data_IF_022067733337
#
_entry.id   IF_022067733337
#
_cell.length_a   1.000
_cell.length_b   1.000
_cell.length_c   1.000
_cell.angle_alpha   90.00
_cell.angle_beta   90.00
_cell.angle_gamma   90.00
#
_symmetry.space_group_name_H-M   'P 1'
#
loop_
_entity.id
_entity.type
_entity.pdbx_description
1 polymer ?
#
# COMPACT_ATOMS: atom_id res chain seq x y z
N UNK A 1 3.97 -10.72 20.10
CA UNK A 1 2.74 -11.25 19.08
C UNK A 1 3.00 -10.58 17.75
N UNK A 2 4.29 -10.62 17.26
CA UNK A 2 5.39 -9.94 16.64
C UNK A 2 5.90 -11.63 15.40
N UNK A 3 5.35 -12.35 15.65
CA UNK A 3 5.97 -13.69 14.53
C UNK A 3 5.11 -13.41 13.55
N UNK A 4 6.60 -13.71 12.33
CA UNK A 4 5.65 -13.53 11.14
C UNK A 4 7.06 -14.94 10.47
N UNK A 5 5.79 -16.15 9.80
CA UNK A 5 6.43 -17.27 9.13
C UNK A 5 6.00 -17.01 7.77
N UNK A 6 6.99 -17.18 6.83
CA UNK A 6 6.89 -17.19 5.46
C UNK A 6 6.93 -18.62 4.80
N UNK A 7 5.77 -19.07 4.01
CA UNK A 7 5.85 -20.16 3.20
C UNK A 7 6.41 -19.73 1.58
N UNK A 8 7.74 -19.17 1.01
CA UNK A 8 7.03 -19.49 0.02
C UNK A 8 7.01 -20.39 -1.02
N UNK A 9 6.98 -21.70 -0.94
CA UNK A 9 6.62 -22.52 -1.83
C UNK A 9 5.22 -22.32 -1.86
N UNK A 10 4.31 -22.19 -0.45
CA UNK A 10 2.98 -22.53 -1.01
C UNK A 10 2.79 -20.93 -1.06
N UNK A 11 3.17 -19.93 -1.20
CA UNK A 11 3.26 -18.07 -1.14
C UNK A 11 2.10 -18.22 -0.38
N UNK A 12 2.58 -18.16 1.10
CA UNK A 12 1.25 -17.73 2.34
C UNK A 12 2.51 -17.10 3.31
N UNK A 13 1.46 -16.57 4.04
CA UNK A 13 2.49 -15.50 5.29
C UNK A 13 1.51 -15.76 6.66
N UNK A 14 1.95 -16.41 7.26
CA UNK A 14 1.12 -16.30 9.01
C UNK A 14 1.99 -15.16 9.43
N UNK A 15 1.04 -14.67 10.08
CA UNK A 15 1.63 -13.13 10.73
C UNK A 15 0.69 -13.46 12.36
N UNK A 16 1.32 -12.48 13.17
CA UNK A 16 0.87 -12.28 14.22
C UNK A 16 0.42 -10.96 14.14
N UNK A 17 -0.50 -10.34 15.56
CA UNK A 17 -1.35 -9.16 15.32
C UNK A 17 -0.48 -7.75 15.49
N UNK A 18 0.72 -8.00 15.78
CA UNK A 18 1.42 -6.83 16.34
C UNK A 18 2.73 -6.52 15.64
N UNK A 19 2.37 -7.12 14.40
CA UNK A 19 3.30 -7.03 12.87
C UNK A 19 2.96 -5.53 12.22
N UNK A 20 4.03 -4.83 12.38
CA UNK A 20 4.13 -3.61 11.22
C UNK A 20 3.81 -3.98 9.29
N UNK A 21 3.52 -3.11 8.94
CA UNK A 21 3.73 -3.68 7.78
C UNK A 21 4.83 -3.85 7.17
N UNK A 22 5.50 -2.37 7.18
CA UNK A 22 7.12 -2.72 7.11
C UNK A 22 7.61 -3.93 7.27
N UNK A 23 7.62 -4.32 8.72
CA UNK A 23 8.02 -5.56 8.48
C UNK A 23 7.87 -6.88 8.37
N UNK A 24 6.63 -6.75 7.93
CA UNK A 24 6.03 -7.91 6.83
C UNK A 24 6.59 -7.82 5.61
N UNK A 25 7.06 -6.92 4.83
CA UNK A 25 7.13 -6.44 3.65
C UNK A 25 8.84 -6.83 3.57
N UNK A 26 9.66 -6.73 4.54
CA UNK A 26 11.22 -6.94 4.73
C UNK A 26 11.22 -8.40 4.76
N UNK A 27 10.49 -9.17 5.42
CA UNK A 27 10.27 -10.68 5.69
C UNK A 27 9.66 -11.74 4.18
N UNK A 28 8.94 -10.75 3.32
CA UNK A 28 8.18 -11.38 2.14
C UNK A 28 9.30 -10.99 0.99
N UNK A 29 9.59 -9.90 0.98
CA UNK A 29 10.62 -9.46 0.19
C UNK A 29 11.81 -9.82 -0.13
N UNK A 30 12.47 -10.72 0.87
CA UNK A 30 13.26 -11.83 0.77
C UNK A 30 12.97 -12.84 -0.16
N UNK A 31 12.00 -13.06 -0.49
CA UNK A 31 11.73 -13.79 -1.35
C UNK A 31 10.82 -13.66 -2.47
N UNK A 32 11.12 -12.31 -2.87
CA UNK A 32 10.64 -11.44 -3.64
C UNK A 32 8.71 -11.82 -4.12
N UNK A 33 8.61 -11.80 -2.98
CA UNK A 33 6.89 -11.85 -2.50
C UNK A 33 6.31 -10.47 -1.65
N UNK A 34 5.26 -10.01 -1.99
CA UNK A 34 4.60 -9.38 -0.83
C UNK A 34 2.94 -9.73 -0.86
N UNK A 35 2.31 -9.28 0.27
CA UNK A 35 0.57 -9.44 0.24
C UNK A 35 0.37 -7.13 -0.01
N UNK A 36 -1.34 -7.26 0.11
CA UNK A 36 -1.67 -6.03 0.20
C UNK A 36 -1.68 -5.63 1.40
N UNK A 37 -0.96 -4.38 1.70
CA UNK A 37 -1.56 -4.03 3.18
C UNK A 37 -1.73 -2.49 3.21
N UNK A 38 -1.77 -1.63 3.75
CA UNK A 38 -1.87 -0.04 3.83
C UNK A 38 -0.65 0.53 3.54
N UNK A 39 -0.56 1.47 2.73
CA UNK A 39 0.56 2.07 1.67
C UNK A 39 2.01 3.05 2.71
N UNK A 40 1.49 2.76 3.96
CA UNK A 40 2.89 3.33 5.24
C UNK A 40 2.95 2.02 5.78
N UNK A 41 5.02 1.79 5.99
CA UNK A 41 5.14 0.92 6.45
C UNK A 41 5.09 0.61 7.82
N UNK A 42 4.31 1.73 8.84
CA UNK A 42 4.06 1.92 9.84
C UNK A 42 3.01 1.31 10.69
N UNK A 43 2.11 1.15 9.42
CA UNK A 43 0.65 1.15 10.11
C UNK A 43 0.69 -0.74 10.40
N UNK A 44 0.02 -1.14 11.66
CA UNK A 44 -0.15 -2.22 11.97
C UNK A 44 -0.61 -3.59 10.75
N UNK A 45 -0.99 -4.10 10.70
CA UNK A 45 -1.30 -5.63 10.05
C UNK A 45 -2.27 -5.90 10.50
N UNK A 46 -3.32 -5.61 11.25
CA UNK A 46 -4.01 -6.44 12.06
C UNK A 46 -5.23 -5.41 11.61
N UNK A 47 -4.89 -4.08 12.49
CA UNK A 47 -5.74 -2.46 12.34
C UNK A 47 -6.39 -2.25 10.98
N UNK A 48 -5.34 -2.57 10.06
CA UNK A 48 -5.52 -2.30 8.87
C UNK A 48 -6.24 -2.88 7.89
N UNK A 49 -5.89 -4.56 7.99
CA UNK A 49 -6.63 -5.67 7.44
C UNK A 49 -7.92 -5.92 7.76
N UNK A 50 -8.38 -5.43 9.04
CA UNK A 50 -9.64 -5.89 9.80
C UNK A 50 -10.27 -4.51 8.85
N UNK A 51 -10.10 -3.37 8.61
CA UNK A 51 -10.90 -2.22 8.22
C UNK A 51 -10.28 -2.16 6.57
N UNK A 52 -10.08 -3.17 5.87
CA UNK A 52 -9.79 -3.23 4.96
C UNK A 52 -8.56 -3.46 3.88
N UNK A 53 -7.36 -2.87 4.40
CA UNK A 53 -6.15 -2.07 4.23
C UNK A 53 -6.61 -1.58 2.62
N UNK A 54 -6.18 -0.58 2.38
CA UNK A 54 -6.40 0.02 1.01
C UNK A 54 -4.66 0.44 0.48
N UNK A 55 -3.82 -0.19 -0.07
CA UNK A 55 -2.60 0.44 0.02
C UNK A 55 -1.56 0.63 -2.27
N UNK A 56 -0.60 0.34 -2.41
CA UNK A 56 0.20 0.20 -3.74
C UNK A 56 -0.41 -1.02 -4.13
N UNK A 57 -0.87 -1.90 -3.72
CA UNK A 57 -1.38 -3.18 -4.53
C UNK A 57 -2.83 -3.57 -4.72
N UNK A 58 -3.73 -2.02 -4.31
CA UNK A 58 -5.02 -2.72 -4.39
C UNK A 58 -5.54 -2.92 -5.86
N UNK A 59 -4.99 -2.22 -6.83
CA UNK A 59 -5.77 -2.36 -8.25
C UNK A 59 -5.51 -3.80 -8.69
N UNK A 60 -4.77 -4.39 -8.57
CA UNK A 60 -4.08 -6.07 -9.04
C UNK A 60 -4.32 -7.12 -8.32
N UNK A 61 -4.04 -6.50 -7.01
CA UNK A 61 -4.01 -8.01 -6.04
C UNK A 61 -5.49 -7.70 -4.99
N UNK A 62 -6.25 -6.62 -5.03
CA UNK A 62 -7.38 -6.26 -4.17
C UNK A 62 -6.89 -5.89 -2.86
N UNK A 63 -7.61 -5.41 -1.86
CA UNK A 63 -7.43 -5.18 -0.58
C UNK A 63 -6.66 -5.95 0.19
N UNK A 64 -6.04 -5.68 1.31
CA UNK A 64 -4.83 -6.79 1.99
C UNK A 64 -6.14 -7.49 2.78
N UNK A 65 -7.55 -7.06 3.13
CA UNK A 65 -9.17 -7.73 3.37
C UNK A 65 -9.04 -8.87 2.58
N UNK A 66 -9.06 -9.01 1.09
CA UNK A 66 -9.26 -9.61 -0.14
C UNK A 66 -7.70 -10.73 -0.41
N UNK A 67 -6.90 -10.47 0.56
CA UNK A 67 -5.57 -11.48 0.23
C UNK A 67 -5.57 -13.06 2.11
N UNK A 68 -6.40 -12.47 2.62
CA UNK A 68 -6.87 -12.95 3.71
C UNK A 68 -7.46 -14.25 3.57
N UNK A 69 -6.68 -15.56 3.69
CA UNK A 69 -6.93 -16.88 3.92
C UNK A 69 -7.92 -17.36 4.80
N UNK A 70 -7.24 -16.84 6.14
CA UNK A 70 -7.66 -17.34 8.16
C UNK A 70 -7.22 -15.89 8.40
N UNK A 71 -8.24 -16.46 9.97
CA UNK A 71 -7.76 -15.67 11.05
C UNK A 71 -7.71 -16.83 12.30
N UNK A 72 -7.27 -16.41 13.17
CA UNK A 72 -7.26 -17.10 14.44
C UNK A 72 -7.76 -16.23 15.39
N UNK A 73 -8.52 -15.83 16.17
CA UNK A 73 -9.72 -15.32 17.19
C UNK A 73 -10.03 -15.89 18.40
N UNK A 74 -10.03 -14.40 19.61
CA UNK A 74 -10.67 -15.32 20.96
C UNK A 74 -12.20 -13.78 20.74
N UNK A 75 -13.14 -14.62 20.78
CA UNK A 75 -14.28 -13.77 21.05
C UNK A 75 -14.61 -13.54 22.16
N UNK A 76 -15.72 -12.70 22.36
CA UNK A 76 -16.14 -12.42 23.81
C UNK A 76 -16.38 -13.60 24.78
N UNK A 77 -16.90 -14.66 24.60
CA UNK A 77 -17.03 -15.69 25.20
C UNK A 77 -15.92 -16.25 25.65
N UNK A 78 -14.56 -15.88 25.57
CA UNK A 78 -13.43 -16.14 25.88
C UNK A 78 -12.80 -17.56 24.86
N UNK A 79 -13.48 -18.05 23.94
CA UNK A 79 -13.39 -19.44 23.06
C UNK A 79 -12.28 -18.56 22.00
N UNK A 80 -11.45 -19.91 21.89
CA UNK A 80 -10.90 -19.71 20.66
C UNK A 80 -11.44 -20.07 19.21
N UNK A 81 -11.29 -19.23 18.16
CA UNK A 81 -11.95 -19.78 16.88
C UNK A 81 -10.99 -19.24 15.81
N UNK A 82 -11.03 -20.04 14.67
CA UNK A 82 -10.57 -19.58 13.19
C UNK A 82 -11.82 -19.66 11.91
N UNK A 83 -11.41 -18.44 11.67
CA UNK A 83 -12.53 -17.79 11.10
C UNK A 83 -11.27 -18.33 9.54
N UNK A 84 -12.26 -18.87 8.29
CA UNK A 84 -11.93 -18.95 6.87
C UNK A 84 -13.29 -19.04 5.62
N UNK A 85 -12.61 -19.18 4.55
CA UNK A 85 -14.45 -19.53 3.94
C UNK A 85 -15.05 -20.53 3.93
N UNK A 86 -14.12 -21.91 4.80
CA UNK A 86 -14.80 -23.34 4.86
C UNK A 86 -15.32 -23.32 6.58
N UNK A 87 -14.92 -22.54 7.68
CA UNK A 87 -15.36 -22.51 8.75
C UNK A 87 -15.63 -20.78 9.61
N UNK A 88 -16.50 -20.95 10.14
CA UNK A 88 -17.32 -19.32 11.14
C UNK A 88 -16.83 -18.79 9.36
N UNK A 89 -17.80 -18.89 8.48
CA UNK A 89 -17.61 -18.40 7.48
C UNK A 89 -18.59 -16.83 7.48
N UNK A 90 -19.45 -16.92 8.14
CA UNK A 90 -20.28 -15.57 8.89
C UNK A 90 -19.24 -14.51 9.53
N UNK A 91 -18.41 -15.07 10.38
CA UNK A 91 -17.55 -14.40 11.09
C UNK A 91 -16.01 -13.92 10.36
N UNK A 92 -15.68 -14.94 9.50
CA UNK A 92 -14.94 -14.47 8.30
C UNK A 92 -14.95 -13.29 7.25
N UNK A 93 -16.31 -13.72 6.92
CA UNK A 93 -16.96 -12.14 6.21
C UNK A 93 -16.76 -10.89 6.83
N UNK A 94 -17.03 -10.96 8.21
CA UNK A 94 -17.68 -9.95 9.13
C UNK A 94 -16.14 -9.02 9.37
N UNK A 95 -14.83 -9.95 9.55
CA UNK A 95 -13.83 -9.73 10.01
C UNK A 95 -12.90 -8.99 9.14
N UNK A 96 -13.77 -9.16 7.71
CA UNK A 96 -13.17 -8.48 6.78
C UNK A 96 -13.59 -6.82 6.10
N UNK A 97 -13.63 -6.13 7.17
CA UNK A 97 -14.14 -4.94 6.96
C UNK A 97 -14.57 -4.33 8.30
N UNK A 98 -15.06 -5.24 9.13
CA UNK A 98 -15.35 -4.67 10.35
C UNK A 98 -14.63 -4.67 11.67
N UNK A 99 -13.46 -4.35 11.64
CA UNK A 99 -12.96 -3.85 12.34
C UNK A 99 -12.62 -4.85 13.88
N UNK A 100 -11.84 -4.64 14.66
CA UNK A 100 -12.11 -4.80 16.09
C UNK A 100 -13.09 -5.75 16.49
N UNK A 101 -14.58 -5.51 16.25
CA UNK A 101 -15.97 -5.59 16.70
C UNK A 101 -16.33 -6.79 17.20
N UNK A 102 -15.39 -7.78 16.88
CA UNK A 102 -15.87 -9.21 17.22
C UNK A 102 -15.12 -10.36 17.76
N UNK A 103 -13.70 -9.96 18.53
CA UNK A 103 -12.97 -10.42 19.31
C UNK A 103 -11.13 -9.63 19.30
N UNK A 104 -10.12 -10.61 19.56
CA UNK A 104 -9.13 -9.99 19.76
C UNK A 104 -8.74 -10.96 18.20
N UNK A 105 -8.22 -10.71 17.40
CA UNK A 105 -7.04 -11.67 16.21
C UNK A 105 -5.99 -12.20 17.24
N UNK A 106 -5.48 -12.78 16.99
CA UNK A 106 -4.33 -13.51 17.63
C UNK A 106 -3.24 -13.68 16.03
N UNK A 107 -3.96 -14.53 15.24
CA UNK A 107 -2.83 -14.65 14.17
C UNK A 107 -4.43 -14.31 12.61
N UNK A 108 -3.10 -14.23 11.91
CA UNK A 108 -3.73 -13.85 10.17
C UNK A 108 -2.85 -14.81 9.16
N UNK A 109 -3.43 -15.91 8.28
CA UNK A 109 -2.74 -15.98 6.69
C UNK A 109 -3.17 -15.33 5.63
N UNK A 110 -2.29 -15.17 5.09
CA UNK A 110 -2.59 -14.39 4.41
C UNK A 110 -2.07 -14.78 2.25
N UNK A 111 -2.67 -15.00 1.46
CA UNK A 111 -1.78 -14.94 0.09
C UNK A 111 -0.73 -13.94 0.28
N UNK A 112 0.30 -14.44 -0.96
CA UNK A 112 1.38 -13.90 -1.32
C UNK A 112 1.58 -13.67 -3.17
N UNK A 113 2.39 -12.63 -3.14
CA UNK A 113 1.66 -12.83 -4.54
C UNK A 113 3.49 -11.97 -5.29
N UNK A 114 4.18 -12.61 -6.68
CA UNK A 114 5.25 -11.52 -6.60
C UNK A 114 5.47 -10.24 -6.66
N UNK A 115 6.29 -10.07 -6.52
CA UNK A 115 6.49 -8.24 -6.77
C UNK A 115 7.79 -7.94 -6.18
N UNK A 116 8.30 -7.18 -7.12
CA UNK A 116 10.02 -6.77 -6.89
C UNK A 116 10.76 -7.89 -7.34
N UNK A 117 11.93 -7.57 -6.80
CA UNK A 117 11.97 -6.65 -5.64
C UNK A 117 12.41 -5.28 -6.13
N UNK A 118 12.49 -4.98 -7.11
CA UNK A 118 12.06 -3.53 -7.44
C UNK A 118 10.73 -3.14 -8.15
N UNK A 119 10.48 -2.26 -7.47
CA UNK A 119 9.37 -1.71 -8.47
C UNK A 119 9.11 -0.31 -9.66
N UNK A 120 8.50 0.22 -10.20
CA UNK A 120 8.26 0.92 -10.96
C UNK A 120 7.37 2.11 -9.97
N UNK A 121 7.94 3.63 -9.81
CA UNK A 121 6.81 4.18 -8.87
C UNK A 121 7.14 5.72 -9.80
N UNK A 122 5.88 5.75 -9.53
CA UNK A 122 5.62 7.77 -9.78
C UNK A 122 5.55 8.42 -9.08
N UNK A 123 6.15 9.53 -8.83
CA UNK A 123 6.38 10.47 -7.98
C UNK A 123 6.82 12.07 -8.22
N UNK A 124 6.16 12.50 -9.28
CA UNK A 124 6.04 13.96 -9.46
C UNK A 124 5.31 14.83 -9.17
N UNK A 125 5.52 16.65 -8.89
CA UNK A 125 5.13 17.24 -8.30
C UNK A 125 5.25 18.70 -9.36
N UNK A 126 3.77 19.13 -9.45
CA UNK A 126 3.56 20.68 -10.80
C UNK A 126 3.42 21.74 -9.51
N UNK A 127 3.49 22.38 -10.31
CA UNK A 127 2.98 24.10 -9.74
C UNK A 127 1.90 23.88 -9.41
N UNK A 128 1.10 24.79 -8.01
CA UNK A 128 -0.58 24.32 -8.01
C UNK A 128 -1.07 24.89 -9.03
N UNK A 129 -0.79 25.95 -10.03
CA UNK A 129 -1.29 26.71 -11.04
C UNK A 129 -1.77 25.57 -12.52
N UNK A 130 -0.81 24.31 -12.03
CA UNK A 130 -1.31 22.68 -13.03
C UNK A 130 -2.66 22.37 -12.10
N UNK A 131 -3.35 22.23 -11.53
CA UNK A 131 -4.07 21.28 -10.55
C UNK A 131 -5.01 20.84 -11.55
N UNK A 132 -6.05 22.29 -12.37
CA UNK A 132 -6.70 21.46 -13.13
C UNK A 132 -6.35 20.82 -14.38
N UNK A 133 -5.05 20.95 -15.04
CA UNK A 133 -4.52 20.56 -15.91
C UNK A 133 -4.75 18.93 -15.48
N UNK A 134 -3.79 18.36 -14.28
CA UNK A 134 -3.12 17.34 -13.74
C UNK A 134 -4.42 16.63 -12.84
N UNK A 135 -5.51 17.28 -12.55
CA UNK A 135 -6.52 16.07 -12.33
C UNK A 135 -7.56 16.26 -13.22
N UNK A 136 -7.60 16.64 -14.54
CA UNK A 136 -8.27 16.50 -15.96
C UNK A 136 -7.35 15.38 -16.54
N UNK A 137 -6.24 15.90 -16.36
CA UNK A 137 -5.53 14.21 -17.41
C UNK A 137 -4.81 13.15 -16.69
N UNK A 138 -4.96 13.31 -15.23
CA UNK A 138 -4.84 11.88 -14.19
C UNK A 138 -6.56 11.47 -14.37
N UNK A 139 -7.57 11.90 -14.41
CA UNK A 139 -9.06 11.58 -14.47
C UNK A 139 -9.23 10.84 -15.66
N UNK A 140 -8.50 11.31 -17.02
CA UNK A 140 -8.64 10.75 -18.01
C UNK A 140 -7.83 9.41 -18.56
N UNK A 141 -6.47 9.58 -17.96
CA UNK A 141 -5.63 8.29 -17.68
C UNK A 141 -6.38 7.15 -16.85
N UNK A 142 -6.93 7.17 -15.94
CA UNK A 142 -6.93 6.10 -14.77
C UNK A 142 -8.51 5.65 -15.50
N UNK A 143 -9.35 6.48 -16.45
CA UNK A 143 -9.99 5.74 -17.21
C UNK A 143 -10.05 4.17 -17.53
N UNK A 144 -8.36 4.20 -18.39
CA UNK A 144 -7.80 2.83 -18.80
C UNK A 144 -6.72 2.53 -18.62
N UNK A 145 -6.23 2.78 -17.45
CA UNK A 145 -5.25 2.28 -16.80
C UNK A 145 -4.84 0.80 -16.68
N UNK A 146 -4.45 -0.04 -16.97
CA UNK A 146 -3.78 -1.19 -16.28
C UNK A 146 -4.27 -1.36 -15.08
N UNK A 147 -4.58 -2.54 -14.44
CA UNK A 147 -4.23 -2.82 -12.89
C UNK A 147 -3.71 -3.12 -12.33
N UNK A 148 -2.03 -3.19 -12.88
CA UNK A 148 -0.49 -3.03 -12.54
C UNK A 148 -0.68 -1.68 -11.85
N UNK A 149 -0.99 -0.95 -12.61
CA UNK A 149 -0.48 0.78 -12.11
C UNK A 149 -1.72 1.38 -10.98
N UNK A 150 -1.36 1.54 -9.66
CA UNK A 150 -2.04 1.97 -8.99
C UNK A 150 -1.35 4.11 -8.81
N UNK A 151 -2.39 4.33 -8.47
CA UNK A 151 -2.15 6.14 -8.78
C UNK A 151 -2.97 6.83 -7.27
N UNK A 152 -1.98 7.88 -6.82
CA UNK A 152 -2.96 8.75 -5.93
C UNK A 152 -2.17 9.88 -6.22
N UNK A 153 -3.75 11.39 -6.24
CA UNK A 153 -3.16 12.64 -6.22
C UNK A 153 -3.18 13.57 -4.84
N UNK A 154 -2.34 13.95 -4.95
CA UNK A 154 -1.93 15.17 -3.58
C UNK A 154 -1.99 16.60 -3.71
N UNK A 155 -2.95 17.66 -3.39
CA UNK A 155 -2.36 18.72 -3.31
C UNK A 155 -2.47 19.18 -2.01
N UNK A 156 -0.62 20.42 -1.90
CA UNK A 156 -0.79 20.00 -0.56
C UNK A 156 0.88 21.72 -1.12
N UNK A 157 1.69 21.15 -0.07
CA UNK A 157 2.84 21.69 -0.15
C UNK A 157 4.04 20.02 -0.62
N UNK A 158 4.98 21.15 -1.76
CA UNK A 158 6.09 20.10 -1.90
C UNK A 158 7.10 19.48 -0.20
N UNK A 159 7.08 17.87 -0.02
CA UNK A 159 7.47 17.98 1.03
C UNK A 159 8.68 18.00 1.45
N UNK A 160 9.22 18.29 2.70
CA UNK A 160 10.77 18.08 2.89
C UNK A 160 11.59 16.89 2.64
N UNK A 161 11.75 16.11 1.68
CA UNK A 161 12.05 14.75 1.66
C UNK A 161 13.62 15.55 1.47
N UNK A 162 14.36 14.09 1.65
CA UNK A 162 15.69 14.32 1.23
C UNK A 162 16.47 14.30 -0.21
N UNK A 163 15.65 13.77 -0.66
CA UNK A 163 15.65 13.40 -2.34
C UNK A 163 15.31 14.59 -3.36
N UNK A 164 14.82 15.69 -2.20
CA UNK A 164 14.02 16.77 -3.09
C UNK A 164 15.24 17.92 -2.92
N UNK A 165 14.96 19.10 -3.91
CA UNK A 165 15.63 19.99 -3.36
C UNK A 165 15.28 21.00 -2.46
N UNK A 166 16.18 21.62 -1.27
CA UNK A 166 15.50 22.98 -0.42
C UNK A 166 14.53 23.58 -1.21
N UNK A 167 15.15 24.39 -1.74
CA UNK A 167 14.50 24.96 -3.05
C UNK A 167 13.27 25.02 -3.17
N UNK A 168 12.40 23.75 -3.42
CA UNK A 168 11.34 22.99 -3.75
C UNK A 168 10.71 23.00 -2.37
N UNK A 169 11.16 22.78 -1.22
CA UNK A 169 10.13 22.42 -0.30
C UNK A 169 9.38 23.66 0.30
N UNK A 170 8.33 22.94 0.31
CA UNK A 170 7.37 24.23 1.38
C UNK A 170 6.33 25.21 -0.37
N UNK A 171 7.25 24.54 -1.23
CA UNK A 171 6.19 25.11 -2.97
C UNK A 171 4.98 24.35 -3.01
N UNK A 172 3.90 25.57 -3.11
CA UNK A 172 2.64 24.84 -3.21
C UNK A 172 2.33 24.19 -4.62
N UNK A 173 2.13 22.63 -4.34
CA UNK A 173 2.10 22.19 -5.64
C UNK A 173 0.69 20.85 -5.80
N UNK A 174 0.56 20.40 -6.53
CA UNK A 174 0.01 19.06 -6.95
C UNK A 174 0.62 17.92 -7.45
N UNK A 175 1.07 16.73 -6.44
CA UNK A 175 1.66 15.90 -6.97
C UNK A 175 0.71 14.52 -7.24
N UNK A 176 1.36 13.35 -7.98
CA UNK A 176 1.04 12.27 -8.65
C UNK A 176 1.84 11.51 -7.87
N UNK A 177 1.51 10.77 -6.98
CA UNK A 177 2.27 9.39 -6.63
C UNK A 177 1.71 7.72 -7.07
N UNK A 178 2.83 7.13 -7.38
CA UNK A 178 2.13 6.22 -8.10
C UNK A 178 3.38 4.58 -7.88
N UNK A 179 2.57 3.27 -8.11
CA UNK A 179 2.87 1.69 -8.03
C UNK A 179 2.93 1.24 -8.76
N UNK A 180 3.34 0.75 -9.62
CA UNK A 180 3.33 -0.39 -11.14
C UNK A 180 4.10 -1.33 -10.18
N UNK A 181 2.68 -2.17 -9.92
CA UNK A 181 3.03 -3.72 -9.39
C UNK A 181 3.47 -5.15 -10.62
N UNK A 182 4.58 -4.85 -11.42
CA UNK A 182 5.07 -5.16 -12.78
C UNK A 182 6.08 -5.09 -13.41
N UNK A 183 6.89 -5.30 -14.63
CA UNK A 183 8.02 -4.81 -14.42
C UNK A 183 8.24 -3.70 -14.43
N UNK A 184 9.64 -3.38 -14.18
CA UNK A 184 10.00 -2.00 -13.85
C UNK A 184 10.07 -1.63 -15.42
N UNK A 185 10.40 -1.81 -16.40
CA UNK A 185 10.28 -1.46 -17.86
C UNK A 185 8.74 -1.16 -18.40
N UNK A 186 7.95 -2.09 -18.28
CA UNK A 186 7.08 -1.82 -18.34
C UNK A 186 6.31 -0.38 -17.56
N UNK A 187 6.65 -0.76 -16.54
CA UNK A 187 5.73 0.38 -15.52
C UNK A 187 6.25 2.14 -15.92
N UNK A 188 7.64 1.93 -16.41
CA UNK A 188 8.16 3.27 -17.26
C UNK A 188 7.60 3.98 -18.13
N UNK A 189 7.17 3.22 -19.05
CA UNK A 189 6.07 3.05 -20.20
C UNK A 189 4.73 3.73 -19.73
N UNK A 190 4.05 3.05 -19.18
CA UNK A 190 2.89 3.30 -18.29
C UNK A 190 2.92 4.71 -17.29
N UNK A 191 3.77 4.90 -17.03
CA UNK A 191 3.41 6.30 -15.89
C UNK A 191 4.18 7.64 -16.43
N UNK A 192 5.12 7.33 -18.34
CA UNK A 192 5.11 8.70 -18.70
C UNK A 192 4.83 9.20 -19.33
N UNK A 193 2.94 9.18 -19.69
CA UNK A 193 2.19 10.02 -20.12
C UNK A 193 2.01 10.99 -18.71
N UNK A 194 2.00 10.44 -16.98
CA UNK A 194 1.32 11.48 -15.98
C UNK A 194 2.60 12.00 -15.54
N UNK A 195 4.00 11.87 -15.82
CA UNK A 195 4.68 12.33 -16.02
C UNK A 195 4.46 13.93 -16.68
N UNK A 196 4.72 13.77 -17.72
CA UNK A 196 4.84 14.64 -19.16
C UNK A 196 3.42 15.75 -19.03
N UNK A 197 2.43 15.96 -17.80
CA UNK A 197 1.37 16.62 -17.89
C UNK A 197 1.63 18.36 -18.33
N UNK A 198 2.90 18.43 -17.26
CA UNK A 198 3.07 20.31 -17.38
C UNK A 198 4.56 19.99 -17.02
N UNK A 199 5.42 21.24 -16.82
CA UNK A 199 6.42 21.54 -16.09
C UNK A 199 6.55 21.10 -14.72
N UNK A 200 7.05 20.07 -14.58
CA UNK A 200 7.16 19.76 -13.02
C UNK A 200 8.47 20.88 -12.13
N UNK A 201 7.82 20.73 -10.75
CA UNK A 201 8.59 21.48 -9.64
C UNK A 201 9.77 20.11 -9.24
N UNK A 202 9.28 18.84 -9.22
CA UNK A 202 10.66 17.73 -8.78
C UNK A 202 10.01 16.43 -9.48
N UNK A 203 10.33 15.80 -10.12
CA UNK A 203 10.47 14.40 -10.16
C UNK A 203 10.83 13.42 -9.77
N UNK A 204 10.89 12.34 -9.23
CA UNK A 204 11.48 11.28 -8.49
C UNK A 204 10.84 9.89 -8.80
N UNK A 205 10.47 9.64 -10.02
CA UNK A 205 9.65 8.51 -10.61
C UNK A 205 10.95 7.95 -11.21
N UNK A 206 10.98 6.49 -10.83
CA UNK A 206 12.02 5.63 -11.42
C UNK A 206 11.78 4.14 -10.35
N UNK A 207 12.48 3.26 -10.72
CA UNK A 207 13.25 1.94 -9.67
C UNK A 207 12.97 2.36 -8.64
N UNK A 208 12.54 1.51 -7.48
CA UNK A 208 12.99 1.56 -6.16
C UNK A 208 12.67 0.23 -5.84
N UNK A 209 13.10 -0.35 -4.55
CA UNK A 209 12.75 -1.07 -4.26
C UNK A 209 11.04 -1.18 -3.15
N UNK A 210 10.51 -2.22 -3.25
CA UNK A 210 9.22 -2.04 -2.87
C UNK A 210 9.02 -1.84 -1.24
N UNK A 211 9.77 -2.08 -0.28
CA UNK A 211 10.21 -1.63 1.21
C UNK A 211 10.47 0.04 1.10
N UNK A 212 11.06 0.60 0.33
CA UNK A 212 11.24 2.20 0.45
C UNK A 212 10.26 2.68 -0.25
N UNK A 213 9.37 1.94 -0.95
CA UNK A 213 8.43 2.97 -1.55
C UNK A 213 7.16 3.28 -0.01
N UNK A 214 7.09 1.99 0.71
CA UNK A 214 5.94 2.33 2.32
C UNK A 214 6.65 3.31 3.02
N UNK A 215 7.74 3.10 3.42
CA UNK A 215 9.13 4.24 4.02
C UNK A 215 9.03 5.33 3.61
N UNK A 216 8.90 5.88 1.97
CA UNK A 216 8.65 7.20 1.72
C UNK A 216 7.16 7.73 1.65
N UNK A 217 6.48 6.61 1.59
CA UNK A 217 5.05 6.96 1.63
C UNK A 217 4.77 7.28 3.70
N UNK A 218 5.11 6.88 4.40
CA UNK A 218 5.59 7.18 6.01
C UNK A 218 5.72 8.69 5.74
N UNK A 219 6.99 8.77 5.23
CA UNK A 219 7.60 9.83 5.21
C UNK A 219 6.79 11.14 4.64
N UNK A 220 5.73 11.17 4.08
CA UNK A 220 4.48 11.99 3.48
C UNK A 220 4.07 12.41 4.57
N UNK A 221 3.26 11.44 5.55
CA UNK A 221 2.57 11.83 6.11
C UNK A 221 2.88 11.68 8.05
N UNK A 222 3.57 12.27 8.26
CA UNK A 222 4.22 12.56 9.55
C UNK A 222 3.35 12.34 10.90
N UNK A 223 3.30 11.49 11.48
CA UNK A 223 3.08 10.94 12.48
C UNK A 223 2.56 12.23 13.50
N UNK A 224 1.35 12.74 14.21
CA UNK A 224 0.45 13.22 14.55
C UNK A 224 -0.06 14.47 14.11
N UNK A 225 0.37 14.72 12.61
CA UNK A 225 -0.83 15.85 12.32
C UNK A 225 -2.28 14.61 11.62
N UNK A 226 -3.14 15.14 11.91
CA UNK A 226 -4.11 14.75 12.42
C UNK A 226 -4.82 14.70 10.72
N UNK A 227 -4.56 13.74 9.74
CA UNK A 227 -5.23 14.31 8.59
C UNK A 227 -6.87 13.01 8.64
N UNK A 228 -7.95 13.52 8.50
CA UNK A 228 -9.17 13.34 8.55
C UNK A 228 -9.75 12.94 7.09
#
# INVERSE_FOLDING_TARGET
MDEIDVDPDARTVHVEPGVRAGELHEATQQFGLATPTGSADDIGVASSTLGGAIGWLRRKHGLGADALRSVEIVTADGERRTASPERNQDLFWALRGGGGNFGVVTAFEFDLYEIGPGVMTLGTFYPANHAEDVLKSHRKFVADEPDELTTLVLYGHVPPLPPIPEAAHGTPAVGILGCYAGSVEEGEDVVAPLREIAEQIVDLSGSMPYVALHELDSALFLEGRNYC
#
